data_IF_249385819131
#
_entry.id   IF_249385819131
#
_cell.length_a   1.000
_cell.length_b   1.000
_cell.length_c   1.000
_cell.angle_alpha   90.00
_cell.angle_beta   90.00
_cell.angle_gamma   90.00
#
_symmetry.space_group_name_H-M   'P 1'
#
loop_
_entity.id
_entity.type
_entity.pdbx_description
1 polymer ?
#
# COMPACT_ATOMS: atom_id res chain seq x y z
N UNK A 1 29.97 17.83 1.57
CA UNK A 1 28.80 17.32 2.34
C UNK A 1 27.91 16.65 0.95
N UNK A 2 27.52 16.14 1.28
CA UNK A 2 26.47 14.95 -0.13
C UNK A 2 25.39 16.12 -0.25
N UNK A 3 24.46 16.58 -1.17
CA UNK A 3 23.92 17.24 -1.22
C UNK A 3 22.55 16.26 -0.96
N UNK A 4 21.36 16.60 0.49
CA UNK A 4 20.45 15.59 0.62
C UNK A 4 19.45 16.00 -0.64
N UNK A 5 19.22 16.47 -1.18
CA UNK A 5 17.92 16.40 -2.50
C UNK A 5 18.93 15.14 -3.65
N UNK A 6 20.10 14.82 -3.81
CA UNK A 6 21.14 13.90 -4.39
C UNK A 6 20.88 12.60 -3.91
N UNK A 7 21.18 12.61 -2.24
CA UNK A 7 21.04 11.59 -1.65
C UNK A 7 19.76 10.83 -1.60
N UNK A 8 18.47 11.69 -1.39
CA UNK A 8 17.00 11.33 -1.78
C UNK A 8 16.58 10.78 -2.99
N UNK A 9 17.73 11.01 -4.22
CA UNK A 9 17.65 10.94 -5.76
C UNK A 9 17.69 9.47 -5.65
N UNK A 10 18.86 9.23 -5.30
CA UNK A 10 19.82 7.94 -4.99
C UNK A 10 19.30 6.87 -4.19
N UNK A 11 18.78 7.17 -3.51
CA UNK A 11 18.05 6.43 -2.40
C UNK A 11 16.57 5.90 -3.15
N UNK A 12 15.54 6.64 -3.79
CA UNK A 12 14.95 6.42 -4.31
C UNK A 12 15.14 5.38 -5.81
N UNK A 13 16.20 5.89 -6.06
CA UNK A 13 16.23 5.15 -7.44
C UNK A 13 16.60 3.40 -7.08
N UNK A 14 17.44 3.55 -6.12
CA UNK A 14 17.67 2.45 -5.11
C UNK A 14 16.74 1.44 -4.86
N UNK A 15 15.47 1.85 -3.89
CA UNK A 15 14.26 0.78 -3.66
C UNK A 15 13.73 0.75 -5.09
N UNK A 16 13.11 1.73 -6.30
CA UNK A 16 12.99 1.57 -7.72
C UNK A 16 13.22 0.24 -8.11
N UNK A 17 14.32 0.41 -7.93
CA UNK A 17 15.48 -0.98 -8.50
C UNK A 17 14.91 -2.64 -7.89
N UNK A 18 13.90 -2.40 -6.62
CA UNK A 18 13.69 -3.63 -6.30
C UNK A 18 12.39 -3.92 -6.56
N UNK A 19 11.39 -3.18 -7.45
CA UNK A 19 10.42 -3.46 -7.91
C UNK A 19 10.23 -3.86 -8.71
N UNK A 20 9.43 -5.58 -8.82
CA UNK A 20 8.92 -6.64 -9.20
C UNK A 20 7.90 -7.10 -9.93
N UNK A 21 7.21 -7.81 -10.79
CA UNK A 21 6.26 -8.02 -10.62
C UNK A 21 6.23 -9.80 -10.16
N UNK A 22 5.05 -9.74 -9.73
CA UNK A 22 4.89 -10.57 -8.70
C UNK A 22 3.91 -12.01 -9.49
N UNK A 23 4.70 -12.88 -9.95
CA UNK A 23 3.67 -14.38 -10.78
C UNK A 23 2.42 -14.23 -10.18
N UNK A 24 1.49 -14.29 -10.41
CA UNK A 24 0.29 -14.84 -10.20
C UNK A 24 0.30 -16.25 -10.18
N UNK A 25 0.37 -16.40 -8.79
CA UNK A 25 0.23 -18.20 -8.51
C UNK A 25 -1.25 -18.76 -8.08
N UNK A 26 -1.50 -19.84 -7.41
CA UNK A 26 -2.45 -20.65 -7.64
C UNK A 26 -2.71 -20.17 -5.80
N UNK A 27 -1.39 -20.07 -4.84
CA UNK A 27 -1.94 -19.11 -3.31
C UNK A 27 -2.70 -17.97 -3.54
N UNK A 28 -2.19 -17.07 -4.44
CA UNK A 28 -2.61 -15.70 -4.60
C UNK A 28 -4.41 -15.76 -5.32
N UNK A 29 -4.27 -16.43 -6.33
CA UNK A 29 -5.46 -16.69 -7.00
C UNK A 29 -6.69 -17.21 -5.48
N UNK A 30 -6.58 -18.33 -4.51
CA UNK A 30 -7.27 -18.75 -3.95
C UNK A 30 -7.24 -17.94 -2.75
N UNK A 31 -6.64 -16.95 -2.34
CA UNK A 31 -6.82 -16.04 -1.21
C UNK A 31 -7.99 -14.73 -1.41
N UNK A 32 -7.50 -14.38 -3.01
CA UNK A 32 -7.89 -13.48 -3.53
C UNK A 32 -9.68 -14.14 -3.61
N UNK A 33 -9.80 -15.07 -4.17
CA UNK A 33 -10.90 -15.56 -3.76
C UNK A 33 -12.27 -16.09 -2.97
N UNK A 34 -11.15 -16.01 -2.10
CA UNK A 34 -12.12 -16.48 -0.21
C UNK A 34 -11.85 -14.93 0.29
N UNK A 35 -11.07 -14.11 0.10
CA UNK A 35 -10.65 -12.78 0.88
C UNK A 35 -11.97 -11.67 0.82
N UNK A 36 -11.78 -11.65 -1.14
CA UNK A 36 -12.72 -10.53 -1.72
C UNK A 36 -14.01 -10.37 -1.35
N UNK A 37 -14.69 -11.53 -1.82
CA UNK A 37 -16.13 -12.02 -1.75
C UNK A 37 -16.69 -11.74 -0.44
N UNK A 38 -15.78 -12.25 0.92
CA UNK A 38 -16.46 -12.23 2.52
C UNK A 38 -16.46 -10.35 2.52
N UNK A 39 -15.02 -9.61 2.32
CA UNK A 39 -14.54 -8.53 2.31
C UNK A 39 -16.10 -7.43 1.82
N UNK A 40 -16.63 -8.27 0.81
CA UNK A 40 -17.53 -7.35 0.01
C UNK A 40 -18.97 -7.54 0.78
N UNK A 41 -18.90 -8.46 1.86
CA UNK A 41 -20.35 -8.63 2.00
C UNK A 41 -20.42 -8.03 3.89
N UNK A 42 -19.48 -7.48 3.95
CA UNK A 42 -19.05 -6.57 5.43
C UNK A 42 -19.58 -5.79 5.34
N UNK A 43 -19.86 -5.27 6.23
CA UNK A 43 -20.61 -3.85 6.54
C UNK A 43 -19.93 -2.71 6.70
N UNK A 44 -18.35 -2.67 6.56
CA UNK A 44 -17.36 -2.01 6.30
C UNK A 44 -16.45 -2.28 5.13
N UNK A 45 -16.91 -3.20 4.39
CA UNK A 45 -16.21 -3.54 2.65
C UNK A 45 -16.95 -2.44 1.79
N UNK A 46 -16.23 -2.55 0.53
CA UNK A 46 -16.52 -1.90 -0.53
C UNK A 46 -18.01 -2.43 -0.79
N UNK A 47 -18.26 -0.79 -1.61
CA UNK A 47 -20.04 -1.21 -2.42
C UNK A 47 -19.52 -0.44 -3.94
N UNK A 48 -20.80 -1.12 -4.66
CA UNK A 48 -20.71 -1.22 -5.83
C UNK A 48 -21.10 0.47 -6.22
N UNK A 49 -20.59 1.29 -6.88
CA UNK A 49 -20.30 2.98 -6.95
C UNK A 49 -19.89 3.78 -6.19
N UNK A 50 -18.97 3.23 -5.27
CA UNK A 50 -17.82 3.78 -4.64
C UNK A 50 -16.73 4.04 -5.59
N UNK A 51 -15.86 5.06 -5.78
CA UNK A 51 -14.36 5.23 -6.20
C UNK A 51 -13.60 4.00 -5.56
N UNK A 52 -13.16 3.32 -5.98
CA UNK A 52 -12.23 2.12 -5.26
C UNK A 52 -10.65 2.31 -5.90
N UNK A 53 -9.61 2.46 -4.60
CA UNK A 53 -8.20 2.32 -6.03
C UNK A 53 -7.46 1.19 -5.01
N UNK A 54 -6.95 -0.06 -5.74
CA UNK A 54 -5.88 -1.11 -5.38
C UNK A 54 -4.31 -0.75 -5.39
N UNK A 55 -4.22 -0.62 -4.29
CA UNK A 55 -2.52 -0.15 -4.09
C UNK A 55 -1.84 -1.26 -4.02
N UNK A 56 -0.74 -1.74 -5.26
CA UNK A 56 -0.06 -2.81 -5.33
C UNK A 56 -0.99 -3.54 -6.02
N UNK A 57 -2.35 -2.96 -6.91
CA UNK A 57 -3.06 -4.18 -7.66
C UNK A 57 -2.09 -5.26 -8.31
N UNK A 58 -1.08 -5.36 -8.69
CA UNK A 58 -0.31 -6.36 -9.60
C UNK A 58 -1.31 -6.46 -11.02
N UNK A 59 -1.54 -8.05 -11.34
CA UNK A 59 -2.07 -7.90 -12.65
C UNK A 59 -3.71 -7.97 -12.60
N UNK A 60 -3.98 -7.30 -11.55
CA UNK A 60 -5.69 -6.69 -11.27
C UNK A 60 -6.36 -7.80 -10.85
N UNK A 61 -5.68 -8.75 -10.04
CA UNK A 61 -6.99 -10.17 -9.84
C UNK A 61 -8.14 -9.50 -8.99
N UNK A 62 -7.52 -8.51 -7.68
CA UNK A 62 -8.83 -7.80 -7.18
C UNK A 62 -9.97 -7.52 -7.58
N UNK A 63 -10.01 -6.19 -8.40
CA UNK A 63 -10.54 -5.62 -9.83
C UNK A 63 -11.60 -7.15 -10.40
N UNK A 64 -10.85 -8.19 -11.17
CA UNK A 64 -11.45 -9.52 -11.77
C UNK A 64 -12.88 -9.41 -10.58
N UNK A 65 -12.45 -9.98 -9.36
CA UNK A 65 -13.53 -10.04 -8.49
C UNK A 65 -14.22 -9.22 -7.89
N UNK A 66 -13.79 -8.02 -7.88
CA UNK A 66 -14.61 -6.97 -7.49
C UNK A 66 -16.12 -6.70 -8.70
N UNK A 67 -15.28 -6.60 -10.16
CA UNK A 67 -16.29 -6.90 -11.87
C UNK A 67 -17.34 -7.83 -11.64
N UNK A 68 -17.19 -9.26 -11.42
CA UNK A 68 -17.54 -10.85 -11.12
C UNK A 68 -19.03 -10.41 -9.83
N UNK A 69 -18.92 -9.48 -8.72
CA UNK A 69 -18.87 -8.85 -7.80
C UNK A 69 -20.51 -7.77 -8.05
N UNK A 70 -20.10 -7.29 -9.17
CA UNK A 70 -21.54 -6.32 -9.59
C UNK A 70 -20.46 -4.63 -9.53
N UNK A 71 -19.26 -4.55 -9.57
CA UNK A 71 -18.61 -3.37 -9.25
C UNK A 71 -18.05 -3.02 -11.12
N UNK A 72 -18.40 -1.48 -11.27
CA UNK A 72 -18.36 -1.27 -12.58
C UNK A 72 -16.89 -0.81 -12.36
N UNK A 73 -15.71 -1.39 -13.22
CA UNK A 73 -14.78 -0.87 -14.09
C UNK A 73 -14.10 0.38 -13.81
N UNK A 74 -14.97 1.09 -14.19
CA UNK A 74 -14.47 2.76 -14.49
C UNK A 74 -14.29 3.26 -13.00
N UNK A 75 -15.02 3.08 -11.92
CA UNK A 75 -14.95 2.95 -10.39
C UNK A 75 -13.60 2.55 -9.75
N UNK A 76 -12.61 1.57 -10.45
CA UNK A 76 -11.34 1.01 -9.78
C UNK A 76 -10.81 1.53 -10.69
N UNK A 77 -9.23 1.79 -9.94
CA UNK A 77 -8.30 2.16 -10.06
C UNK A 77 -7.14 1.54 -9.13
N UNK A 78 -5.99 1.10 -10.26
CA UNK A 78 -4.91 0.40 -9.88
C UNK A 78 -4.02 1.34 -9.89
N UNK A 79 -2.98 1.14 -9.03
CA UNK A 79 -1.40 1.57 -8.62
C UNK A 79 -0.69 0.28 -8.22
N UNK A 80 0.51 0.28 -9.83
CA UNK A 80 1.99 -0.76 -9.37
C UNK A 80 3.12 0.25 -10.07
N UNK A 81 3.79 0.01 -9.72
CA UNK A 81 5.20 0.32 -10.27
C UNK A 81 5.69 -0.56 -11.10
N UNK A 82 5.17 -1.79 -11.21
CA UNK A 82 5.74 -3.20 -11.96
C UNK A 82 4.77 -2.58 -13.96
N UNK A 83 5.82 -2.70 -14.46
CA UNK A 83 4.83 -2.43 -15.76
C UNK A 83 4.39 -3.03 -16.22
N UNK A 84 5.12 -5.08 -16.36
CA UNK A 84 3.99 -5.58 -16.96
C UNK A 84 3.31 -5.85 -16.21
N UNK A 85 3.04 -5.73 -14.93
CA UNK A 85 1.52 -6.14 -13.70
C UNK A 85 0.42 -4.94 -14.54
N UNK A 86 1.03 -3.62 -14.58
CA UNK A 86 0.22 -2.54 -15.38
C UNK A 86 0.03 -2.71 -16.86
N UNK A 87 0.78 -3.21 -17.79
CA UNK A 87 0.57 -3.63 -18.86
C UNK A 87 -1.18 -4.50 -19.01
N UNK A 88 -0.77 -5.35 -18.05
CA UNK A 88 -1.83 -6.75 -17.56
C UNK A 88 -2.92 -6.13 -17.57
N UNK A 89 -3.18 -5.16 -16.37
CA UNK A 89 -4.31 -4.95 -15.83
C UNK A 89 -4.94 -3.96 -16.98
N UNK A 90 -4.23 -3.07 -17.33
CA UNK A 90 -4.74 -1.90 -18.33
C UNK A 90 -5.07 -3.20 -19.60
N UNK A 91 -4.54 -4.03 -20.10
CA UNK A 91 -5.11 -5.04 -21.18
C UNK A 91 -5.96 -5.80 -20.84
N UNK A 92 -6.59 -5.90 -19.39
CA UNK A 92 -7.94 -6.11 -18.50
C UNK A 92 -9.20 -4.63 -18.89
N UNK A 93 -8.75 -3.67 -19.21
CA UNK A 93 -9.75 -2.04 -19.23
C UNK A 93 -9.68 -2.11 -18.11
N UNK A 94 -8.46 -1.83 -17.06
CA UNK A 94 -8.31 -1.32 -15.76
C UNK A 94 -7.76 -0.03 -16.18
N UNK A 95 -7.82 1.27 -15.54
CA UNK A 95 -7.35 2.14 -15.11
C UNK A 95 -6.43 2.33 -14.01
N UNK A 96 -4.87 1.97 -14.67
CA UNK A 96 -3.85 1.83 -13.78
C UNK A 96 -2.49 2.55 -13.96
N UNK A 97 -1.97 2.96 -12.60
CA UNK A 97 -1.06 4.31 -12.47
C UNK A 97 0.54 3.66 -12.41
N UNK A 98 1.69 4.25 -12.51
CA UNK A 98 2.88 3.81 -11.99
C UNK A 98 3.04 4.48 -10.74
N UNK A 99 2.29 4.54 -10.31
CA UNK A 99 2.37 5.71 -9.08
C UNK A 99 3.64 5.09 -8.15
N UNK A 100 5.03 5.91 -7.12
CA UNK A 100 4.97 5.21 -5.36
C UNK A 100 3.48 4.92 -4.59
N UNK A 101 3.50 4.46 -4.42
CA UNK A 101 2.30 4.63 -2.89
C UNK A 101 2.65 5.75 -1.90
N UNK A 102 3.45 6.05 -1.83
CA UNK A 102 4.46 6.89 -0.82
C UNK A 102 4.01 8.60 -1.51
N UNK A 103 4.12 8.62 -2.49
CA UNK A 103 4.47 10.00 -3.81
C UNK A 103 2.96 10.03 -5.12
N UNK A 104 1.60 9.61 -4.21
CA UNK A 104 0.84 9.77 -6.22
C UNK A 104 0.56 11.00 -6.19
N UNK A 105 0.10 10.97 -7.47
CA UNK A 105 -0.13 12.06 -8.03
C UNK A 105 -2.18 12.26 -8.17
N UNK A 106 -3.11 11.68 -7.12
CA UNK A 106 -4.35 11.46 -7.30
C UNK A 106 -4.55 12.59 -6.40
N UNK A 107 -5.66 13.59 -6.82
CA UNK A 107 -6.51 14.87 -6.05
C UNK A 107 -6.40 14.31 -4.43
N UNK A 108 -6.18 15.29 -3.78
CA UNK A 108 -7.19 14.68 -2.27
C UNK A 108 -8.29 14.22 -2.14
N UNK A 109 -8.94 13.83 -1.53
CA UNK A 109 -10.39 13.21 -0.90
C UNK A 109 -10.92 12.49 -2.60
N UNK A 110 -10.13 11.33 -3.26
CA UNK A 110 -10.48 11.08 -4.89
C UNK A 110 -11.37 9.79 -4.39
N UNK A 111 -10.75 9.00 -3.25
CA UNK A 111 -11.34 7.42 -3.08
C UNK A 111 -12.27 7.65 -1.75
N UNK A 112 -13.10 6.59 -2.11
CA UNK A 112 -13.97 6.19 -1.07
C UNK A 112 -13.80 5.03 -0.07
N UNK A 113 -12.91 4.35 -1.10
CA UNK A 113 -12.87 2.57 -0.36
C UNK A 113 -11.44 2.76 -1.32
N UNK A 114 -10.36 1.37 -0.19
CA UNK A 114 -8.82 1.27 -0.73
C UNK A 114 -8.48 0.41 -0.43
N UNK A 115 -8.17 -0.85 -0.95
CA UNK A 115 -7.80 -1.90 -1.06
C UNK A 115 -5.89 -2.19 -1.19
N UNK A 116 -5.14 -2.07 -0.24
CA UNK A 116 -3.82 -2.59 0.10
C UNK A 116 -3.31 -4.05 0.83
N UNK A 117 -2.80 -4.60 0.09
CA UNK A 117 -2.95 -5.93 0.04
C UNK A 117 -1.61 -6.18 -0.58
N UNK A 118 -0.62 -7.25 0.86
CA UNK A 118 0.79 -7.13 0.01
C UNK A 118 1.75 -6.51 -0.22
N UNK A 119 1.81 -5.32 -0.26
CA UNK A 119 2.63 -3.65 -0.59
C UNK A 119 3.15 -2.78 0.30
N UNK A 120 1.97 -2.90 1.53
CA UNK A 120 2.68 -1.79 2.58
C UNK A 120 3.89 -2.05 2.78
N UNK A 121 4.50 -3.33 3.27
CA UNK A 121 5.61 -3.78 3.83
C UNK A 121 6.88 -3.12 2.98
N UNK A 122 6.48 -2.88 1.55
CA UNK A 122 7.67 -2.38 0.56
C UNK A 122 7.98 -1.24 0.96
N UNK A 123 7.37 -0.62 1.75
CA UNK A 123 7.22 1.17 2.10
C UNK A 123 8.15 1.46 3.11
N UNK A 124 9.55 1.81 2.24
CA UNK A 124 10.69 2.53 3.00
C UNK A 124 10.25 3.62 3.70
N UNK A 125 8.83 4.20 4.13
CA UNK A 125 8.58 5.21 4.93
C UNK A 125 7.14 5.22 5.00
N UNK A 126 6.71 4.03 6.09
CA UNK A 126 5.30 4.07 6.13
C UNK A 126 4.50 4.85 6.81
N UNK A 127 5.60 6.19 7.48
CA UNK A 127 4.12 7.03 8.37
C UNK A 127 3.85 7.68 7.12
N UNK A 128 4.66 8.17 6.39
CA UNK A 128 4.70 8.68 5.37
C UNK A 128 3.77 8.56 4.00
N UNK A 129 3.50 7.29 3.56
CA UNK A 129 2.62 6.58 2.85
C UNK A 129 1.04 6.34 3.25
N UNK A 130 1.00 6.45 5.00
CA UNK A 130 -0.01 6.46 5.89
C UNK A 130 -0.76 8.35 5.23
N UNK A 131 0.18 9.19 5.54
CA UNK A 131 -0.23 10.36 5.17
C UNK A 131 -0.58 10.72 3.88
N UNK A 132 0.25 9.89 2.37
CA UNK A 132 -0.39 9.80 1.36
C UNK A 132 -1.78 9.06 1.25
N UNK A 133 -2.27 8.39 1.89
CA UNK A 133 -3.10 7.43 2.18
C UNK A 133 -4.48 8.62 2.36
N UNK A 134 -4.01 9.03 3.54
CA UNK A 134 -4.97 10.18 4.20
C UNK A 134 -5.26 11.22 3.33
N UNK A 135 -4.30 11.64 2.38
CA UNK A 135 -4.88 12.68 1.94
C UNK A 135 -5.61 12.01 0.67
N UNK A 136 -5.41 10.62 -0.14
CA UNK A 136 -6.24 10.49 -1.24
C UNK A 136 -7.92 9.84 -1.34
N UNK A 137 -7.84 9.57 0.61
CA UNK A 137 -9.17 9.18 0.73
C UNK A 137 -9.77 10.06 1.24
N UNK A 138 -11.04 9.93 1.30
CA UNK A 138 -12.26 10.53 1.78
C UNK A 138 -12.23 11.02 2.87
N UNK A 139 -13.02 12.04 3.92
CA UNK A 139 -13.42 11.63 4.95
C UNK A 139 -14.75 10.59 5.28
N UNK A 140 -13.96 9.86 6.15
CA UNK A 140 -15.11 8.69 6.50
C UNK A 140 -14.73 7.15 5.38
N UNK A 141 -13.64 7.70 4.28
CA UNK A 141 -13.50 6.85 3.47
C UNK A 141 -12.80 5.70 4.67
N UNK A 142 -13.13 4.33 3.44
CA UNK A 142 -12.30 2.88 4.46
C UNK A 142 -11.42 2.27 3.57
N UNK A 143 -10.24 1.52 4.38
CA UNK A 143 -9.21 1.10 3.50
C UNK A 143 -9.52 -0.20 4.33
N UNK A 144 -9.27 -1.72 3.46
CA UNK A 144 -8.47 -3.01 3.93
C UNK A 144 -7.12 -2.63 3.61
N UNK A 145 -6.58 -3.54 4.45
CA UNK A 145 -4.99 -3.73 4.55
C UNK A 145 -4.67 -4.77 4.95
N UNK A 146 -3.95 -5.64 4.22
CA UNK A 146 -3.26 -7.01 4.92
C UNK A 146 -1.62 -7.02 4.40
N UNK A 147 -1.11 -7.22 5.27
CA UNK A 147 0.23 -7.66 5.25
C UNK A 147 1.08 -8.35 6.17
N UNK A 148 2.04 -8.50 5.88
CA UNK A 148 2.78 -9.86 6.41
C UNK A 148 3.36 -9.37 8.31
N UNK A 149 2.80 -10.14 9.37
CA UNK A 149 3.24 -9.57 10.80
C UNK A 149 5.12 -10.79 10.90
N UNK A 150 5.26 -9.89 11.83
CA UNK A 150 6.79 -10.55 12.04
C UNK A 150 6.91 -11.55 12.70
N UNK A 151 8.20 -13.02 12.57
CA UNK A 151 7.98 -13.78 13.31
C UNK A 151 7.40 -15.32 12.34
N UNK A 152 7.01 -15.27 11.86
CA UNK A 152 6.57 -16.09 10.49
C UNK A 152 7.53 -17.53 10.07
N UNK A 153 7.28 -18.51 9.09
CA UNK A 153 8.67 -19.37 9.50
C UNK A 153 9.33 -19.41 8.22
N UNK A 154 8.44 -18.65 7.12
CA UNK A 154 9.52 -17.96 6.00
C UNK A 154 10.03 -16.42 6.42
N UNK A 155 10.33 -15.92 7.39
CA UNK A 155 11.15 -14.47 7.75
C UNK A 155 11.12 -13.25 7.19
N UNK A 156 9.52 -12.93 6.66
CA UNK A 156 9.15 -12.21 5.49
C UNK A 156 9.94 -10.92 5.93
N UNK A 157 10.23 -11.02 7.27
CA UNK A 157 10.86 -9.41 7.72
C UNK A 157 12.27 -9.15 7.53
N UNK A 158 12.90 -10.20 6.69
CA UNK A 158 14.13 -10.32 6.26
C UNK A 158 14.41 -10.48 4.80
N UNK A 159 13.05 -10.12 3.99
CA UNK A 159 13.42 -10.08 3.09
C UNK A 159 13.89 -8.89 2.25
N UNK A 160 14.38 -8.67 1.34
CA UNK A 160 15.56 -7.54 1.13
C UNK A 160 14.57 -6.03 0.35
N UNK A 161 13.84 -6.31 0.34
CA UNK A 161 12.31 -5.54 -0.06
C UNK A 161 11.37 -5.21 0.75
N UNK A 162 11.28 -5.59 1.94
CA UNK A 162 10.56 -5.25 2.94
C UNK A 162 11.34 -4.54 3.94
N UNK A 163 10.64 -3.46 3.77
CA UNK A 163 11.22 -2.19 4.88
C UNK A 163 10.41 -2.36 5.72
N UNK A 164 9.77 -2.69 6.11
CA UNK A 164 8.26 -2.21 7.19
C UNK A 164 7.56 -3.24 7.30
N UNK A 165 8.04 -4.64 8.21
CA UNK A 165 7.28 -5.11 8.51
C UNK A 165 7.22 -5.42 10.21
N UNK A 166 6.08 -5.00 10.66
CA UNK A 166 6.38 -4.75 11.79
C UNK A 166 5.06 -5.11 12.99
N UNK A 167 5.18 -5.37 14.00
CA UNK A 167 4.05 -5.48 15.07
C UNK A 167 2.94 -5.06 14.72
N UNK A 168 1.86 -5.62 15.11
CA UNK A 168 0.54 -4.88 15.01
C UNK A 168 0.86 -3.87 16.00
N UNK A 169 0.96 -3.27 16.67
CA UNK A 169 0.74 -1.98 17.63
C UNK A 169 1.35 -0.76 17.05
N UNK A 170 2.36 -1.20 16.02
CA UNK A 170 3.20 -0.25 15.87
C UNK A 170 2.67 0.57 14.58
N UNK A 171 2.25 -0.69 13.53
CA UNK A 171 1.06 -0.23 13.08
C UNK A 171 -0.02 1.07 12.87
N UNK A 172 -0.91 0.00 14.37
CA UNK A 172 -2.35 0.94 14.70
C UNK A 172 -1.65 2.46 15.46
N UNK A 173 -0.24 2.90 15.89
CA UNK A 173 0.26 4.05 16.74
C UNK A 173 0.07 4.71 15.09
N UNK A 174 0.95 4.28 14.03
CA UNK A 174 1.30 4.87 12.77
C UNK A 174 -0.49 5.14 12.03
N UNK A 175 -1.21 4.06 12.01
CA UNK A 175 -2.41 4.92 11.34
C UNK A 175 -3.21 5.77 12.17
N UNK A 176 -3.13 5.81 13.70
CA UNK A 176 -3.73 7.17 14.25
C UNK A 176 -3.13 8.38 14.64
N UNK A 177 -1.79 8.28 14.30
CA UNK A 177 -1.31 9.10 14.11
C UNK A 177 -1.44 10.27 12.52
N UNK A 178 -1.38 9.34 11.72
CA UNK A 178 -2.26 9.67 10.32
C UNK A 178 -3.24 9.89 10.41
N UNK A 179 -3.99 9.98 10.79
CA UNK A 179 -5.86 10.43 11.09
C UNK A 179 -6.57 9.44 10.73
N UNK A 180 -6.35 7.87 11.15
CA UNK A 180 -7.21 6.98 11.46
C UNK A 180 -7.86 5.85 12.48
N UNK A 181 -9.01 6.17 12.58
CA UNK A 181 -9.01 4.77 13.34
C UNK A 181 -9.35 3.54 12.35
N UNK A 182 -9.19 2.62 13.71
CA UNK A 182 -8.87 0.92 12.86
C UNK A 182 -9.52 0.06 13.92
N UNK A 183 -9.85 -1.32 13.08
CA UNK A 183 -10.16 -2.65 13.55
C UNK A 183 -9.17 -3.59 13.28
N UNK A 184 -8.48 -4.24 13.75
CA UNK A 184 -7.67 -5.17 13.42
C UNK A 184 -7.53 -6.85 14.07
N UNK A 185 -7.02 -7.58 13.21
CA UNK A 185 -6.54 -8.58 13.97
C UNK A 185 -5.65 -9.49 13.50
N UNK A 186 -4.70 -10.34 13.90
CA UNK A 186 -3.66 -11.27 13.37
C UNK A 186 -4.65 -13.10 13.03
N UNK A 187 -4.04 -13.44 12.03
CA UNK A 187 -4.54 -14.80 11.20
C UNK A 187 -2.92 -15.64 10.80
N UNK A 188 -3.30 -16.72 11.51
CA UNK A 188 -1.87 -17.40 10.35
C UNK A 188 -2.75 -17.99 9.58
N UNK A 189 -1.73 -18.07 8.24
CA UNK A 189 -1.83 -18.79 6.84
C UNK A 189 -1.02 -20.13 6.97
N UNK A 190 -1.51 -21.08 7.03
CA UNK A 190 -0.47 -21.62 6.93
C UNK A 190 -0.67 -22.60 4.65
N UNK A 191 0.66 -22.47 4.76
CA UNK A 191 1.13 -22.69 3.56
C UNK A 191 1.46 -23.88 3.81
N UNK A 192 1.04 -24.75 2.41
CA UNK A 192 1.81 -26.08 1.82
C UNK A 192 2.93 -25.97 0.51
N UNK A 193 4.25 -26.43 1.17
CA UNK A 193 5.55 -26.76 0.20
C UNK A 193 4.42 -26.85 -1.20
N UNK A 194 4.58 -27.07 -2.62
CA UNK A 194 4.21 -27.39 -3.76
C UNK A 194 4.70 -29.36 -3.71
N UNK A 195 5.40 -29.63 -2.89
CA UNK A 195 5.72 -31.45 -2.75
C UNK A 195 4.71 -31.71 -1.77
N UNK A 196 4.21 -31.14 -0.78
CA UNK A 196 3.32 -30.88 0.15
C UNK A 196 4.12 -31.72 1.32
N UNK A 197 5.07 -31.59 1.77
CA UNK A 197 5.48 -32.09 2.59
C UNK A 197 6.11 -31.51 3.99
N UNK A 198 6.13 -29.93 3.30
CA UNK A 198 6.11 -29.08 4.73
C UNK A 198 4.65 -28.16 4.41
N UNK A 199 4.76 -27.58 6.00
CA UNK A 199 3.39 -26.53 5.85
C UNK A 199 4.88 -25.01 6.45
N UNK A 200 4.28 -23.90 6.39
CA UNK A 200 4.84 -23.22 6.79
C UNK A 200 3.52 -22.48 7.11
N UNK A 201 3.92 -21.27 8.33
CA UNK A 201 2.99 -21.19 9.08
C UNK A 201 3.38 -19.17 9.21
N UNK A 202 2.30 -18.87 8.44
CA UNK A 202 2.68 -17.14 8.25
C UNK A 202 1.61 -16.35 9.15
N UNK A 203 1.63 -15.41 9.66
CA UNK A 203 1.47 -14.62 10.93
C UNK A 203 1.12 -13.40 9.15
N UNK A 204 -0.31 -12.87 9.73
CA UNK A 204 -0.59 -11.51 9.19
C UNK A 204 -1.34 -11.10 9.96
N UNK A 205 -0.91 -9.56 9.70
CA UNK A 205 -1.96 -8.52 9.87
C UNK A 205 -3.00 -8.20 9.00
N UNK A 206 -4.47 -8.39 9.61
CA UNK A 206 -5.33 -7.54 8.66
C UNK A 206 -5.87 -6.01 9.52
N UNK A 207 -6.00 -4.86 9.08
CA UNK A 207 -6.94 -3.54 9.36
C UNK A 207 -7.83 -3.84 8.41
N UNK A 208 -9.01 -3.12 8.79
CA UNK A 208 -10.09 -1.88 7.96
C UNK A 208 -9.81 -0.95 9.06
N UNK A 209 -9.27 0.44 8.51
CA UNK A 209 -8.81 1.49 8.87
C UNK A 209 -10.08 2.31 8.17
N UNK A 210 -10.26 3.73 9.03
CA UNK A 210 -11.02 4.93 8.48
C UNK A 210 -11.00 6.19 9.00
N UNK A 211 -10.63 6.84 7.40
CA UNK A 211 -9.75 8.46 7.89
C UNK A 211 -10.72 9.59 8.46
N UNK A 212 -10.56 9.34 10.31
CA UNK A 212 -11.63 9.97 10.55
C UNK A 212 -10.81 11.90 11.05
N UNK A 213 -10.15 12.00 10.74
CA UNK A 213 -9.13 13.33 10.76
C UNK A 213 -8.41 13.26 9.49
N UNK A 214 -8.61 15.08 8.66
CA UNK A 214 -8.31 14.99 7.42
C UNK A 214 -6.89 15.66 8.10
N UNK A 215 -5.85 15.20 7.16
CA UNK A 215 -4.37 15.39 7.13
C UNK A 215 -4.18 16.44 5.65
N UNK A 216 -4.74 16.34 4.91
CA UNK A 216 -5.02 17.06 3.56
C UNK A 216 -4.36 18.49 3.52
N UNK A 217 -3.85 19.37 4.52
CA UNK A 217 -3.16 20.31 4.59
C UNK A 217 -1.38 20.02 4.38
N UNK A 218 -1.25 18.63 4.58
CA UNK A 218 -0.07 17.86 4.53
C UNK A 218 0.22 18.52 2.64
N UNK A 219 1.11 18.81 2.19
CA UNK A 219 1.08 18.37 0.49
C UNK A 219 1.29 17.82 0.36
N UNK A 220 1.10 17.48 -1.31
CA UNK A 220 1.28 15.84 -1.75
C UNK A 220 2.73 15.37 -1.72
N UNK A 221 3.34 14.84 -1.53
CA UNK A 221 4.32 14.00 -1.41
C UNK A 221 4.96 13.95 -3.07
N UNK A 222 4.31 14.78 -4.00
CA UNK A 222 4.85 14.92 -4.96
C UNK A 222 6.69 14.77 -5.69
N UNK A 223 7.45 14.17 -6.38
CA UNK A 223 8.75 14.50 -6.57
C UNK A 223 9.72 15.64 -6.18
N UNK A 224 8.53 16.57 -6.71
CA UNK A 224 8.57 18.21 -6.73
C UNK A 224 8.53 18.87 -4.87
N UNK A 225 7.42 18.23 -4.51
CA UNK A 225 7.55 18.68 -3.25
C UNK A 225 8.58 18.12 -2.37
N UNK A 226 8.96 16.96 -2.34
CA UNK A 226 10.33 16.28 -1.82
C UNK A 226 11.57 16.95 -1.98
N UNK A 227 11.86 17.50 -3.34
CA UNK A 227 12.64 18.69 -3.69
C UNK A 227 12.86 19.19 -2.87
N UNK A 228 11.68 20.15 -3.08
CA UNK A 228 11.45 21.36 -1.97
C UNK A 228 11.73 21.57 -0.67
N UNK A 229 11.21 20.42 -0.01
CA UNK A 229 11.74 19.96 1.25
C UNK A 229 13.15 19.60 1.63
N UNK A 230 13.52 18.36 1.09
CA UNK A 230 14.96 18.31 0.81
C UNK A 230 15.66 19.64 1.15
N UNK A 231 15.39 20.41 0.25
CA UNK A 231 16.05 21.33 0.00
C UNK A 231 16.25 22.52 1.12
N UNK A 232 14.55 22.77 2.33
CA UNK A 232 14.54 23.68 3.20
C UNK A 232 15.35 23.12 4.37
N UNK A 233 15.35 21.32 4.61
CA UNK A 233 16.07 20.62 5.22
C UNK A 233 17.38 21.30 5.20
N UNK A 234 18.09 21.19 4.15
CA UNK A 234 19.52 21.31 3.47
C UNK A 234 19.99 22.55 3.90
N UNK A 235 19.16 23.78 3.60
CA UNK A 235 19.19 25.14 4.44
C UNK A 235 19.37 25.55 5.79
N UNK A 236 18.39 24.86 6.86
CA UNK A 236 17.89 24.71 7.86
C UNK A 236 19.48 23.77 8.29
N UNK A 237 19.75 22.59 8.42
CA UNK A 237 21.10 22.73 8.43
C UNK A 237 22.38 23.35 8.59
N UNK A 238 22.45 24.33 7.40
CA UNK A 238 23.76 24.73 6.77
C UNK A 238 23.55 26.34 8.17
N UNK A 239 22.29 26.90 8.25
CA UNK A 239 22.35 27.57 9.22
C UNK A 239 22.67 27.42 10.52
N UNK A 240 22.67 25.93 10.89
CA UNK A 240 23.04 25.49 12.19
C UNK A 240 23.98 25.00 12.57
N UNK A 241 25.38 24.59 11.55
CA UNK A 241 26.57 24.43 11.00
C UNK A 241 27.50 25.00 11.30
N UNK A 242 27.16 26.35 10.81
CA UNK A 242 27.76 27.83 11.40
C UNK A 242 27.75 28.53 12.31
N UNK A 243 27.05 27.30 13.60
CA UNK A 243 27.49 28.11 14.87
C UNK A 243 28.49 27.44 15.54
#
# INVERSE_FOLDING_TARGET
MTDPVQSFKKFREMINKEVYSEPDTDMHTTLINSIIPDLIKRPDGPKPGQKIVDIGCGSALVFDKLVENGFDKKDLVGLTMADEDRATAEGKGYECHPYDMSFTEFENETFDYAIVRHCLEHSAWPYMTLMEFNRIMKTGGRMYIEMPAPGGDRKLEHFQNHYSVMGQNMWGSLMIRAGFEYSSNTYDLKINTKDGTTQYKEPYHWYVITKIVDRSDYKPATGKYMEELVKEMSEFNKKNTSK
#
